data_IF_709253012305
#
_entry.id   IF_709253012305
#
_cell.length_a   1.000
_cell.length_b   1.000
_cell.length_c   1.000
_cell.angle_alpha   90.00
_cell.angle_beta   90.00
_cell.angle_gamma   90.00
#
_symmetry.space_group_name_H-M   'P 1'
#
loop_
_entity.id
_entity.type
_entity.pdbx_description
1 polymer ?
#
# COMPACT_ATOMS: atom_id res chain seq x y z
N UNK A 1 -6.40 -50.63 -16.01
CA UNK A 1 -6.75 -49.40 -16.84
C UNK A 1 -7.54 -48.53 -15.38
N UNK A 2 -6.83 -47.74 -14.45
CA UNK A 2 -7.59 -46.80 -13.93
C UNK A 2 -7.99 -45.66 -14.64
N UNK A 3 -9.55 -45.94 -14.83
CA UNK A 3 -10.39 -44.55 -15.07
C UNK A 3 -9.78 -43.30 -14.16
N UNK A 4 -9.00 -42.49 -14.22
CA UNK A 4 -8.56 -41.51 -13.93
C UNK A 4 -9.88 -40.53 -13.97
N UNK A 5 -10.79 -40.38 -12.98
CA UNK A 5 -12.05 -39.28 -12.64
C UNK A 5 -11.98 -38.11 -13.06
N UNK A 6 -12.48 -37.69 -14.53
CA UNK A 6 -12.40 -36.88 -15.23
C UNK A 6 -13.21 -35.70 -14.44
N UNK A 7 -13.81 -35.82 -13.25
CA UNK A 7 -14.51 -34.98 -12.45
C UNK A 7 -13.39 -34.32 -11.23
N UNK A 8 -12.00 -35.06 -11.02
CA UNK A 8 -11.22 -34.28 -10.01
C UNK A 8 -10.08 -33.52 -11.02
N UNK A 9 -9.94 -33.84 -12.34
CA UNK A 9 -9.23 -32.86 -13.12
C UNK A 9 -9.95 -31.96 -13.09
N UNK A 10 -11.28 -31.79 -13.18
CA UNK A 10 -12.01 -30.18 -13.88
C UNK A 10 -12.28 -29.20 -11.97
N UNK A 11 -11.89 -30.61 -11.13
CA UNK A 11 -12.46 -29.48 -9.79
C UNK A 11 -10.51 -29.13 -9.60
N UNK A 12 -9.62 -29.80 -10.01
CA UNK A 12 -8.06 -29.15 -9.74
C UNK A 12 -7.88 -27.57 -10.34
N UNK A 13 -8.40 -27.76 -11.53
CA UNK A 13 -8.19 -26.80 -12.55
C UNK A 13 -9.07 -25.62 -12.67
N UNK A 14 -10.35 -25.95 -11.98
CA UNK A 14 -11.44 -24.38 -11.25
C UNK A 14 -11.06 -23.87 -10.18
N UNK A 15 -10.30 -25.16 -9.13
CA UNK A 15 -9.73 -24.52 -7.86
C UNK A 15 -8.37 -23.72 -7.95
N UNK A 16 -7.65 -23.68 -9.04
CA UNK A 16 -6.58 -23.00 -8.81
C UNK A 16 -6.77 -21.53 -9.72
N UNK A 17 -7.60 -21.68 -10.82
CA UNK A 17 -7.81 -20.47 -11.25
C UNK A 17 -9.01 -19.78 -10.24
N UNK A 18 -9.09 -20.01 -9.19
CA UNK A 18 -10.28 -18.97 -8.24
C UNK A 18 -9.45 -18.61 -7.23
N UNK A 19 -8.40 -19.31 -6.93
CA UNK A 19 -7.08 -19.61 -5.95
C UNK A 19 -6.00 -18.12 -6.24
N UNK A 20 -5.96 -17.83 -7.95
CA UNK A 20 -5.18 -16.83 -8.53
C UNK A 20 -6.01 -15.90 -8.07
N UNK A 21 -7.12 -15.70 -8.68
CA UNK A 21 -7.96 -14.16 -8.62
C UNK A 21 -8.31 -13.85 -7.36
N UNK A 22 -8.23 -14.71 -6.16
CA UNK A 22 -8.44 -14.43 -4.54
C UNK A 22 -7.04 -13.79 -4.30
N UNK A 23 -5.96 -14.07 -4.80
CA UNK A 23 -4.60 -13.64 -4.42
C UNK A 23 -4.28 -12.42 -5.16
N UNK A 24 -4.59 -12.28 -6.04
CA UNK A 24 -4.52 -10.82 -6.84
C UNK A 24 -5.56 -9.51 -6.58
N UNK A 25 -6.95 -10.00 -6.12
CA UNK A 25 -7.14 -9.28 -4.94
C UNK A 25 -6.88 -8.95 -4.11
N UNK A 26 -6.77 -9.22 -3.02
CA UNK A 26 -5.83 -9.45 -1.24
C UNK A 26 -4.46 -8.33 -1.58
N UNK A 27 -3.94 -8.81 -2.94
CA UNK A 27 -2.28 -8.34 -3.30
C UNK A 27 -2.60 -6.72 -3.54
N UNK A 28 -3.56 -6.32 -3.98
CA UNK A 28 -3.82 -4.91 -4.65
C UNK A 28 -4.60 -4.49 -3.36
N UNK A 29 -5.32 -4.95 -2.36
CA UNK A 29 -6.00 -4.53 -1.18
C UNK A 29 -4.81 -4.32 -0.20
N UNK A 30 -3.96 -5.17 0.06
CA UNK A 30 -2.36 -5.14 0.55
C UNK A 30 -2.02 -3.30 0.28
N UNK A 31 -1.15 -3.58 -1.05
CA UNK A 31 -0.88 -2.37 -1.59
C UNK A 31 -1.56 -1.40 -1.42
N UNK A 32 -3.20 -1.21 -1.70
CA UNK A 32 -3.90 0.05 -1.53
C UNK A 32 -3.79 0.35 0.15
N UNK A 33 -3.69 -0.42 1.21
CA UNK A 33 -3.65 0.00 2.05
C UNK A 33 -1.80 0.70 2.38
N UNK A 34 -0.69 0.13 2.21
CA UNK A 34 0.80 0.21 2.76
C UNK A 34 0.66 1.71 1.95
N UNK A 35 0.77 2.06 1.02
CA UNK A 35 1.09 3.14 -0.16
C UNK A 35 0.58 4.62 1.08
N UNK A 36 -0.83 4.24 1.01
CA UNK A 36 -1.26 5.61 1.55
C UNK A 36 -1.33 5.86 3.78
N UNK A 37 -1.26 4.44 4.17
CA UNK A 37 -0.69 4.39 5.46
C UNK A 37 0.13 5.13 6.06
N UNK A 38 1.70 4.60 4.89
CA UNK A 38 2.62 5.00 4.87
C UNK A 38 3.15 6.67 4.72
N UNK A 39 2.46 7.06 3.98
CA UNK A 39 2.55 8.32 3.18
C UNK A 39 2.05 9.55 4.38
N UNK A 40 0.44 8.76 5.00
CA UNK A 40 -0.40 9.32 6.09
C UNK A 40 0.72 9.67 7.43
N UNK A 41 1.40 8.79 7.94
CA UNK A 41 2.51 8.59 8.94
C UNK A 41 3.54 9.32 8.81
N UNK A 42 4.14 9.48 7.61
CA UNK A 42 5.07 9.50 6.94
C UNK A 42 4.68 11.65 7.01
N UNK A 43 3.80 11.84 6.22
CA UNK A 43 3.37 13.96 7.10
C UNK A 43 2.73 14.03 8.20
N UNK A 44 2.46 13.13 9.22
CA UNK A 44 2.03 13.11 10.57
C UNK A 44 3.49 13.80 11.01
N UNK A 45 4.33 13.01 10.59
CA UNK A 45 5.68 12.90 11.36
C UNK A 45 6.65 14.54 11.12
N UNK A 46 6.15 15.17 10.06
CA UNK A 46 6.24 16.72 9.67
C UNK A 46 5.78 17.40 9.87
N UNK A 47 3.92 16.84 9.64
CA UNK A 47 3.52 18.12 10.82
C UNK A 47 2.29 17.38 11.74
N UNK A 48 1.87 17.17 13.13
CA UNK A 48 1.61 16.78 13.57
C UNK A 48 0.27 17.48 13.52
N UNK A 49 0.03 18.35 12.90
CA UNK A 49 -1.98 18.99 12.91
C UNK A 49 -2.47 18.21 11.67
N UNK A 50 -1.48 17.76 10.98
CA UNK A 50 -2.10 17.74 9.51
C UNK A 50 -3.35 15.97 9.38
N UNK A 51 -2.91 15.27 11.20
CA UNK A 51 -3.97 14.47 11.38
C UNK A 51 -4.97 14.05 11.75
N UNK A 52 -5.97 13.93 10.60
CA UNK A 52 -7.31 13.87 10.72
C UNK A 52 -7.92 12.55 10.83
N UNK A 53 -8.24 11.94 12.02
CA UNK A 53 -8.67 10.67 11.79
C UNK A 53 -9.63 10.15 11.11
N UNK A 54 -10.93 11.21 11.09
CA UNK A 54 -11.80 11.11 10.21
C UNK A 54 -11.18 10.58 8.41
N UNK A 55 -9.88 11.44 7.56
CA UNK A 55 -9.73 11.02 6.75
C UNK A 55 -8.93 9.43 6.56
N UNK A 56 -7.71 9.04 7.94
CA UNK A 56 -7.62 7.69 8.22
C UNK A 56 -8.60 6.81 7.90
N UNK A 57 -9.90 6.67 8.42
CA UNK A 57 -10.82 6.24 8.48
C UNK A 57 -11.44 5.69 7.36
N UNK A 58 -11.89 6.78 6.64
CA UNK A 58 -12.34 6.99 5.45
C UNK A 58 -10.97 6.27 4.19
N UNK A 59 -9.90 6.69 4.44
CA UNK A 59 -8.72 5.97 3.06
C UNK A 59 -8.72 4.47 3.52
N UNK A 60 -9.05 3.59 4.67
CA UNK A 60 -8.65 2.38 4.66
C UNK A 60 -10.15 1.66 4.95
N UNK A 61 -11.46 2.38 5.21
CA UNK A 61 -12.89 2.02 4.70
C UNK A 61 -13.34 1.72 3.41
N UNK A 62 -12.97 2.73 2.36
CA UNK A 62 -13.01 2.54 1.10
C UNK A 62 -12.52 1.31 0.45
N UNK A 63 -11.24 1.50 0.20
CA UNK A 63 -10.24 0.30 -0.11
C UNK A 63 -11.25 -1.21 0.66
N UNK A 64 -11.50 -1.68 1.88
CA UNK A 64 -12.16 -2.65 2.42
C UNK A 64 -13.55 -2.93 2.02
N UNK A 65 -14.40 -1.45 1.43
CA UNK A 65 -16.14 -1.89 1.08
C UNK A 65 -15.47 -2.48 -0.63
N UNK A 66 -14.36 -1.45 -1.52
CA UNK A 66 -14.29 -2.09 -3.05
C UNK A 66 -13.84 -3.66 -3.00
N UNK A 67 -13.07 -4.08 -1.93
CA UNK A 67 -12.40 -5.22 -1.85
C UNK A 67 -13.67 -6.91 -1.52
N UNK A 68 -14.32 -5.84 -0.37
CA UNK A 68 -15.86 -6.91 -0.30
C UNK A 68 -16.12 -6.84 -1.25
N UNK A 69 -16.71 -5.97 -1.32
CA UNK A 69 -17.83 -5.70 -2.68
C UNK A 69 -17.39 -7.29 -4.15
N UNK A 70 -16.07 -6.65 -4.24
CA UNK A 70 -15.43 -7.72 -5.67
C UNK A 70 -15.18 -9.03 -4.75
N UNK A 71 -15.23 -9.36 -3.76
CA UNK A 71 -15.38 -10.90 -3.54
C UNK A 71 -16.70 -11.02 -3.13
N UNK A 72 -17.72 -10.40 -2.81
CA UNK A 72 -18.81 -11.00 -3.35
C UNK A 72 -19.70 -11.03 -4.34
N UNK A 73 -19.04 -9.96 -5.31
CA UNK A 73 -19.46 -10.25 -6.69
C UNK A 73 -19.35 -11.59 -7.51
N UNK A 74 -17.75 -11.54 -7.24
CA UNK A 74 -16.78 -13.02 -7.65
C UNK A 74 -17.89 -14.14 -7.12
N UNK A 75 -17.93 -14.43 -5.70
CA UNK A 75 -19.22 -15.24 -5.01
C UNK A 75 -19.98 -15.30 -6.16
N UNK A 76 -20.89 -14.14 -6.15
CA UNK A 76 -22.35 -14.06 -7.16
C UNK A 76 -22.38 -14.76 -8.54
N UNK A 77 -21.78 -14.06 -8.73
CA UNK A 77 -21.42 -14.16 -10.33
C UNK A 77 -20.05 -14.31 -10.87
N UNK A 78 -19.70 -15.63 -11.35
CA UNK A 78 -18.82 -16.25 -11.88
C UNK A 78 -17.90 -15.08 -12.67
N UNK A 79 -16.37 -15.42 -11.86
CA UNK A 79 -15.35 -14.99 -12.33
C UNK A 79 -15.34 -14.10 -14.40
N UNK A 80 -16.08 -14.77 -15.19
CA UNK A 80 -16.35 -14.34 -16.15
C UNK A 80 -17.69 -12.58 -16.99
N UNK A 81 -18.36 -12.35 -15.01
CA UNK A 81 -19.50 -11.92 -15.71
C UNK A 81 -18.89 -10.38 -15.76
N UNK A 82 -19.44 -9.60 -16.96
CA UNK A 82 -19.22 -8.34 -17.46
C UNK A 82 -19.39 -7.54 -15.72
N UNK A 83 -20.27 -7.69 -14.89
CA UNK A 83 -20.41 -7.05 -13.68
C UNK A 83 -19.34 -7.08 -12.84
N UNK A 84 -18.55 -8.23 -12.34
CA UNK A 84 -17.44 -8.79 -11.83
C UNK A 84 -16.02 -7.94 -12.46
N UNK A 85 -16.02 -8.11 -13.62
CA UNK A 85 -14.99 -6.97 -14.55
C UNK A 85 -14.71 -5.56 -14.63
N UNK A 86 -16.32 -5.29 -14.58
CA UNK A 86 -16.37 -3.53 -14.13
C UNK A 86 -16.10 -3.15 -12.89
N UNK A 87 -16.20 -3.73 -11.21
CA UNK A 87 -15.80 -3.76 -10.37
C UNK A 87 -14.03 -3.92 -10.71
N UNK A 88 -13.68 -4.93 -10.84
CA UNK A 88 -12.28 -4.81 -10.96
C UNK A 88 -11.76 -3.79 -11.59
N UNK A 89 -12.14 -3.73 -12.79
CA UNK A 89 -11.56 -2.16 -13.46
C UNK A 89 -11.57 -1.14 -12.45
N UNK A 90 -12.75 -0.89 -12.30
CA UNK A 90 -12.99 0.34 -11.02
C UNK A 90 -12.31 0.29 -9.81
N UNK A 91 -12.05 -0.89 -9.02
CA UNK A 91 -11.15 -1.11 -8.09
C UNK A 91 -9.37 -1.12 -8.37
N UNK A 92 -8.86 -1.20 -10.11
CA UNK A 92 -7.75 -1.08 -10.56
C UNK A 92 -7.68 0.67 -10.27
N UNK A 93 -8.84 1.75 -10.75
CA UNK A 93 -8.48 2.68 -11.82
C UNK A 93 -8.15 3.36 -9.81
N UNK A 94 -9.43 3.17 -8.88
CA UNK A 94 -9.09 3.80 -7.73
C UNK A 94 -7.74 3.67 -7.18
N UNK A 95 -7.46 2.22 -6.95
CA UNK A 95 -5.76 1.54 -6.88
C UNK A 95 -4.61 2.98 -7.27
N UNK A 96 -4.57 3.45 -8.56
CA UNK A 96 -3.64 4.16 -8.96
C UNK A 96 -3.42 5.39 -8.67
N UNK A 97 -5.15 6.12 -8.59
CA UNK A 97 -5.47 7.00 -8.27
C UNK A 97 -5.03 7.54 -6.90
N UNK A 98 -5.14 6.65 -5.93
CA UNK A 98 -4.72 6.70 -4.67
C UNK A 98 -2.80 6.55 -4.28
N UNK A 99 -2.43 5.78 -5.10
CA UNK A 99 -1.05 5.60 -5.32
C UNK A 99 -0.34 6.76 -5.31
N UNK A 100 -1.08 7.75 -6.72
CA UNK A 100 -0.60 8.82 -7.33
C UNK A 100 -0.62 9.75 -6.20
N UNK A 101 -2.15 9.92 -5.83
CA UNK A 101 -2.60 11.17 -5.03
C UNK A 101 -1.66 11.11 -3.97
N UNK A 102 -1.70 10.34 -2.92
CA UNK A 102 -0.58 10.40 -1.96
C UNK A 102 0.51 10.36 -2.03
N UNK A 103 1.13 10.29 -2.80
CA UNK A 103 2.82 10.38 -3.52
C UNK A 103 2.93 12.42 -3.30
N UNK A 104 1.62 12.47 -4.26
CA UNK A 104 1.76 13.88 -4.44
C UNK A 104 1.54 14.62 -3.61
N UNK A 105 0.65 14.71 -2.11
CA UNK A 105 0.37 14.80 -1.41
C UNK A 105 1.71 15.07 -0.36
N UNK A 106 2.23 13.83 -0.42
CA UNK A 106 3.44 13.88 0.75
C UNK A 106 4.58 15.06 -0.42
N UNK A 107 4.56 14.91 -1.12
CA UNK A 107 5.76 15.75 -1.86
C UNK A 107 5.47 17.31 -2.19
N UNK A 108 4.14 17.16 -2.06
CA UNK A 108 4.19 19.12 -1.97
C UNK A 108 4.06 18.84 -0.13
N UNK A 109 3.66 18.33 1.05
CA UNK A 109 3.89 18.67 2.29
C UNK A 109 5.51 18.67 2.35
N UNK A 110 6.60 17.68 1.99
CA UNK A 110 7.58 17.76 2.29
C UNK A 110 7.92 18.64 1.28
N UNK A 111 8.05 19.45 0.08
CA UNK A 111 8.15 20.69 -0.28
C UNK A 111 8.06 21.82 0.74
N UNK A 112 6.87 22.03 1.08
CA UNK A 112 6.92 23.34 1.63
C UNK A 112 7.85 22.77 3.10
N UNK A 113 7.76 21.77 3.46
CA UNK A 113 8.44 21.36 5.01
C UNK A 113 9.46 21.52 4.96
N UNK A 114 10.76 21.44 3.96
CA UNK A 114 11.76 21.16 3.51
C UNK A 114 12.36 23.07 3.53
N UNK A 115 11.60 23.87 2.48
CA UNK A 115 11.58 25.19 2.49
C UNK A 115 11.55 25.63 3.66
N UNK A 116 10.63 25.36 4.77
CA UNK A 116 10.87 25.87 6.34
C UNK A 116 12.11 25.51 6.62
N UNK A 117 12.05 24.05 7.27
CA UNK A 117 13.47 23.80 7.79
C UNK A 117 15.11 24.71 7.15
N UNK A 118 14.86 24.68 6.01
CA UNK A 118 16.15 25.17 5.31
C UNK A 118 16.07 26.70 5.80
N UNK A 119 15.19 27.12 6.30
CA UNK A 119 15.07 29.15 6.83
C UNK A 119 15.47 28.66 8.24
N UNK A 120 15.39 27.64 9.02
CA UNK A 120 14.79 27.89 10.60
C UNK A 120 16.26 27.12 11.26
N UNK A 121 17.26 26.19 10.51
CA UNK A 121 17.80 25.17 11.33
C UNK A 121 19.10 25.14 10.30
N UNK A 122 20.20 25.48 10.86
CA UNK A 122 21.71 25.12 10.16
C UNK A 122 21.68 23.59 10.32
N UNK A 123 21.49 22.87 9.91
CA UNK A 123 21.87 21.48 9.05
C UNK A 123 21.68 20.08 10.19
N UNK A 124 21.79 19.90 11.73
CA UNK A 124 21.62 18.77 11.72
C UNK A 124 19.91 18.16 12.33
N UNK A 125 19.05 19.38 12.39
CA UNK A 125 17.80 19.05 12.14
C UNK A 125 17.29 18.40 10.65
N UNK A 126 17.85 18.76 9.92
CA UNK A 126 17.53 18.64 8.37
C UNK A 126 17.81 17.40 7.84
N UNK A 127 18.79 16.69 8.43
CA UNK A 127 19.16 15.03 8.47
C UNK A 127 18.42 14.01 8.69
N UNK A 128 17.39 14.41 9.62
CA UNK A 128 16.56 13.56 10.65
C UNK A 128 15.26 13.56 9.97
N UNK A 129 14.70 13.67 8.94
CA UNK A 129 13.57 13.59 8.10
C UNK A 129 13.49 13.40 6.69
N UNK A 130 15.56 13.39 6.02
CA UNK A 130 15.84 12.54 4.94
C UNK A 130 15.39 11.23 4.85
N UNK A 131 15.13 10.32 5.80
CA UNK A 131 14.55 9.10 5.54
C UNK A 131 13.23 8.82 5.28
N UNK A 132 12.25 9.88 5.31
CA UNK A 132 10.87 9.87 5.51
C UNK A 132 10.77 9.89 3.96
N UNK A 133 11.67 10.39 3.06
CA UNK A 133 11.56 10.71 1.72
C UNK A 133 11.81 9.18 0.32
N UNK A 134 12.72 8.53 1.55
CA UNK A 134 13.27 7.11 1.34
C UNK A 134 12.22 6.23 1.63
N UNK A 135 11.69 6.32 2.46
CA UNK A 135 10.28 5.38 3.12
C UNK A 135 9.07 5.73 2.54
N UNK A 136 9.05 6.66 1.67
CA UNK A 136 7.80 7.08 0.86
C UNK A 136 8.22 6.71 -0.57
N UNK A 137 8.85 6.63 -1.00
CA UNK A 137 10.12 6.13 -2.08
C UNK A 137 9.68 4.70 -2.42
N UNK A 138 10.35 3.93 -1.10
CA UNK A 138 9.93 2.22 -1.05
C UNK A 138 8.54 1.72 -0.88
N UNK A 139 7.43 3.03 -0.02
CA UNK A 139 5.81 2.62 0.00
C UNK A 139 5.34 2.67 -1.43
N UNK A 140 5.81 3.71 -2.80
CA UNK A 140 5.31 4.04 -3.09
C UNK A 140 5.80 3.23 -4.31
N UNK A 141 6.86 2.79 -4.51
CA UNK A 141 7.35 1.11 -5.28
C UNK A 141 6.62 -0.06 -4.68
N UNK A 142 6.22 -0.39 -3.22
CA UNK A 142 5.72 -1.72 -3.05
C UNK A 142 4.38 -1.25 -3.53
N UNK A 143 3.79 -0.46 -3.61
CA UNK A 143 2.76 -0.30 -4.47
C UNK A 143 2.36 -0.35 -5.64
N UNK A 144 3.55 -0.09 -6.74
CA UNK A 144 3.62 -0.38 -7.91
C UNK A 144 3.88 -1.67 -8.30
N UNK A 145 4.77 -2.71 -7.35
CA UNK A 145 5.12 -3.93 -7.27
C UNK A 145 3.80 -4.43 -7.26
N UNK A 146 3.12 -4.19 -6.19
CA UNK A 146 1.33 -4.92 -5.82
C UNK A 146 0.68 -4.18 -7.29
N UNK A 147 0.74 -3.65 -8.22
CA UNK A 147 0.19 -3.74 -9.68
C UNK A 147 0.63 -4.54 -10.35
N UNK A 148 2.12 -4.43 -10.81
CA UNK A 148 2.73 -5.20 -11.72
C UNK A 148 2.59 -6.86 -11.31
N UNK A 149 2.31 -7.13 -10.10
CA UNK A 149 1.69 -8.35 -9.55
C UNK A 149 0.60 -8.87 -10.43
N UNK A 150 -0.07 -7.98 -10.62
CA UNK A 150 -1.19 -8.50 -11.69
C UNK A 150 -1.18 -8.95 -12.78
N UNK A 151 0.00 -8.81 -13.69
CA UNK A 151 0.43 -9.37 -14.96
C UNK A 151 1.29 -10.17 -14.83
N UNK A 152 2.07 -10.70 -13.92
CA UNK A 152 3.30 -11.18 -13.67
C UNK A 152 2.51 -12.82 -13.08
N UNK A 153 3.48 -13.54 -13.51
CA UNK A 153 3.09 -15.21 -12.57
C UNK A 153 3.45 -15.27 -11.51
N UNK A 154 2.87 -16.11 -10.89
CA UNK A 154 2.70 -16.32 -9.09
C UNK A 154 4.33 -15.99 -8.47
N UNK A 155 4.89 -16.37 -8.89
CA UNK A 155 6.38 -16.44 -8.56
C UNK A 155 7.07 -15.05 -7.60
N UNK A 156 6.17 -13.38 -8.57
CA UNK A 156 6.20 -12.11 -8.68
C UNK A 156 5.87 -12.06 -7.15
N UNK A 157 5.01 -12.09 -6.38
CA UNK A 157 4.12 -12.99 -5.16
C UNK A 157 5.23 -12.88 -4.03
N UNK A 158 5.77 -13.70 -3.90
CA UNK A 158 6.98 -14.31 -3.04
C UNK A 158 8.16 -12.33 -3.02
N UNK A 159 8.50 -12.33 -4.55
CA UNK A 159 9.69 -11.10 -4.70
C UNK A 159 8.65 -9.51 -3.70
N UNK A 160 7.29 -9.55 -4.20
CA UNK A 160 6.34 -8.56 -3.21
C UNK A 160 6.56 -8.73 -1.47
N UNK A 161 6.27 -10.25 -1.16
CA UNK A 161 5.89 -10.51 -0.22
C UNK A 161 7.73 -10.21 0.97
N UNK A 162 9.09 -11.13 0.17
CA UNK A 162 10.01 -10.13 0.40
C UNK A 162 10.61 -9.08 0.70
N UNK A 163 10.11 -8.39 -0.32
CA UNK A 163 10.26 -6.81 -0.37
C UNK A 163 9.52 -5.80 0.92
N UNK A 164 8.60 -6.05 0.94
CA UNK A 164 7.60 -5.77 2.49
C UNK A 164 8.16 -6.32 3.39
N UNK A 165 8.91 -7.74 3.48
CA UNK A 165 9.23 -7.63 4.99
C UNK A 165 10.73 -7.14 5.04
N UNK A 166 11.51 -6.57 4.19
CA UNK A 166 12.53 -5.88 3.95
C UNK A 166 11.81 -4.10 4.66
N UNK A 167 10.79 -3.67 3.86
CA UNK A 167 10.48 -2.21 4.34
C UNK A 167 9.63 -2.19 5.87
N UNK A 168 9.45 -3.14 6.11
CA UNK A 168 8.48 -2.68 7.96
C UNK A 168 9.48 -3.08 8.52
N UNK A 169 10.58 -3.64 8.53
CA UNK A 169 11.32 -3.08 9.78
C UNK A 169 12.73 -2.40 9.60
N UNK A 170 12.98 -2.19 8.35
CA UNK A 170 13.70 -0.65 8.04
C UNK A 170 12.77 0.44 8.60
N UNK A 171 11.24 0.37 7.91
CA UNK A 171 10.81 1.83 8.78
C UNK A 171 10.11 1.23 10.25
N UNK A 172 10.43 0.30 10.80
CA UNK A 172 10.38 0.36 11.73
C UNK A 172 11.54 0.91 13.01
N UNK A 173 12.25 0.76 12.47
CA UNK A 173 13.88 0.70 13.34
C UNK A 173 14.03 2.10 12.90
N UNK A 174 13.78 3.16 11.77
CA UNK A 174 14.23 4.57 11.65
C UNK A 174 13.04 5.42 12.53
N UNK A 175 11.51 4.66 12.85
CA UNK A 175 10.59 5.47 13.39
C UNK A 175 10.75 5.38 14.54
N UNK A 176 11.33 4.21 15.72
CA UNK A 176 11.92 3.90 16.74
C UNK A 176 13.09 5.01 16.88
N UNK A 177 14.07 5.01 16.14
CA UNK A 177 15.29 5.55 16.33
C UNK A 177 14.85 7.22 16.85
N UNK A 178 13.84 7.89 15.64
CA UNK A 178 13.62 9.20 15.12
C UNK A 178 12.42 9.22 16.65
N UNK A 179 11.95 8.59 16.94
CA UNK A 179 10.79 8.83 18.70
C UNK A 179 12.24 9.05 19.71
N UNK A 180 13.20 8.33 19.93
CA UNK A 180 14.30 8.48 20.42
C UNK A 180 15.14 9.68 20.87
N UNK A 181 14.90 10.31 19.69
CA UNK A 181 15.57 11.25 19.39
C UNK A 181 14.89 12.72 19.53
N UNK A 182 13.35 12.50 19.24
CA UNK A 182 12.67 13.85 19.50
C UNK A 182 12.89 14.68 20.99
N UNK A 183 12.70 13.70 21.88
CA UNK A 183 12.73 14.60 23.27
C UNK A 183 14.11 14.62 23.41
N UNK A 184 14.94 14.85 23.01
CA UNK A 184 16.66 15.11 23.26
C UNK A 184 16.27 16.83 22.33
N UNK A 185 15.11 16.75 21.21
CA UNK A 185 15.51 18.15 20.17
C UNK A 185 14.20 19.05 20.80
N UNK A 186 13.14 18.45 21.54
CA UNK A 186 11.93 18.84 22.05
C UNK A 186 12.20 20.30 23.02
N UNK A 187 13.30 20.20 23.67
CA UNK A 187 13.38 21.41 25.25
C UNK A 187 13.89 22.64 24.63
N UNK A 188 13.76 22.69 23.05
CA UNK A 188 14.35 23.75 22.57
C UNK A 188 13.22 24.53 21.46
N UNK A 189 12.29 24.13 21.84
CA UNK A 189 11.26 24.92 21.19
C UNK A 189 10.13 25.33 22.20
#
# INVERSE_FOLDING_TARGET
>A
MTLVNLTELSMSDSGTNDDIWYTRLMTLWIGACVAPVFSIVNITLINSHFFSWRNLVRDLVIPLVLVVGNVFLFEIFSAKSLAFLFAYVVFIVYYVFVVVAYTVIFLRNYRQYSIRLNNYFSEPGSNLLKWTVTTQFLATSSGIMAFVSLFMPHGWLCVFALFLNILYPYYAIRFINYAFQFPVIAPVV
#
